data_IF_387757252556
#
_entry.id   IF_387757252556
#
_cell.length_a   1.000
_cell.length_b   1.000
_cell.length_c   1.000
_cell.angle_alpha   90.00
_cell.angle_beta   90.00
_cell.angle_gamma   90.00
#
_symmetry.space_group_name_H-M   'P 1'
#
loop_
_entity.id
_entity.type
_entity.pdbx_description
1 polymer ?
#
# COMPACT_ATOMS: atom_id res chain seq x y z
N UNK A 1 -7.41 20.99 -5.34
CA UNK A 1 -6.48 21.57 -5.05
C UNK A 1 -5.43 20.33 -4.95
N UNK A 2 -4.19 19.99 -5.03
CA UNK A 2 -3.66 19.01 -4.67
C UNK A 2 -3.00 19.07 -3.22
N UNK A 3 -2.97 18.18 -2.90
CA UNK A 3 -2.88 17.59 -1.28
C UNK A 3 -1.54 17.49 -1.43
N UNK A 4 -0.97 16.61 -1.64
CA UNK A 4 0.85 16.52 -1.58
C UNK A 4 1.74 16.71 -2.94
N UNK A 5 1.83 17.99 -3.66
CA UNK A 5 2.58 18.82 -4.30
C UNK A 5 3.92 17.78 -4.03
N UNK A 6 4.77 18.04 -2.90
CA UNK A 6 6.23 18.07 -3.17
C UNK A 6 6.43 16.11 -3.45
N UNK A 7 5.07 15.62 -3.15
CA UNK A 7 5.50 14.01 -4.02
C UNK A 7 5.59 13.85 -5.31
N UNK A 8 5.17 14.92 -6.06
CA UNK A 8 5.47 15.14 -7.59
C UNK A 8 6.80 15.36 -8.09
N UNK A 9 7.89 15.95 -7.04
CA UNK A 9 8.67 16.29 -7.39
C UNK A 9 9.86 14.73 -7.28
N UNK A 10 10.28 14.61 -9.02
CA UNK A 10 10.87 13.03 -9.41
C UNK A 10 12.14 13.16 -8.68
N UNK A 11 12.97 14.02 -7.72
CA UNK A 11 14.04 14.07 -6.90
C UNK A 11 13.50 13.40 -5.58
N UNK A 12 12.12 13.67 -5.15
CA UNK A 12 12.19 12.88 -4.13
C UNK A 12 11.42 11.21 -4.38
N UNK A 13 12.44 10.68 -3.28
CA UNK A 13 11.86 8.90 -3.36
C UNK A 13 10.92 8.98 -2.29
N UNK A 14 10.40 7.56 -2.66
CA UNK A 14 9.17 7.56 -1.89
C UNK A 14 8.73 6.20 -1.74
N UNK A 15 8.53 5.87 -0.07
CA UNK A 15 8.10 4.56 0.54
C UNK A 15 6.32 4.22 0.08
N UNK A 16 6.08 2.86 -0.09
CA UNK A 16 4.66 2.80 -0.42
C UNK A 16 4.64 1.27 0.20
N UNK A 17 3.03 1.29 1.02
CA UNK A 17 2.88 0.77 1.79
C UNK A 17 1.40 0.04 1.26
N UNK A 18 1.03 -0.90 1.08
CA UNK A 18 -0.52 -1.40 -0.34
C UNK A 18 -0.97 -2.57 0.97
N UNK A 19 -1.91 -2.65 1.54
CA UNK A 19 -2.28 -3.47 2.43
C UNK A 19 -4.00 -4.07 2.18
N UNK A 20 -3.80 -5.34 1.26
CA UNK A 20 -5.80 -5.93 0.84
C UNK A 20 -6.01 -6.53 1.75
N UNK A 21 -7.23 -6.25 1.78
CA UNK A 21 -7.65 -7.14 3.31
C UNK A 21 -9.05 -7.73 2.32
N UNK A 22 -9.59 -8.98 2.13
CA UNK A 22 -9.82 -9.75 1.61
C UNK A 22 -10.32 -11.07 2.47
N UNK A 23 -11.45 -11.68 1.84
CA UNK A 23 -12.10 -12.77 2.47
C UNK A 23 -11.24 -14.22 1.83
N UNK A 24 -11.14 -15.07 3.26
CA UNK A 24 -9.98 -16.24 3.00
C UNK A 24 -10.50 -16.20 1.44
N UNK A 25 -11.22 -17.35 1.56
CA UNK A 25 -11.75 -17.86 -0.36
C UNK A 25 -10.98 -17.04 -1.90
N UNK A 26 -10.76 -15.36 -1.36
CA UNK A 26 -9.93 -15.08 -2.54
C UNK A 26 -8.61 -14.20 -2.59
N UNK A 27 -8.38 -14.97 -1.31
CA UNK A 27 -6.71 -14.43 -0.60
C UNK A 27 -5.55 -15.05 -1.75
N UNK A 28 -6.32 -16.17 -1.82
CA UNK A 28 -5.21 -17.49 -2.71
C UNK A 28 -5.71 -17.05 -4.61
N UNK A 29 -6.67 -16.58 -4.82
CA UNK A 29 -6.66 -16.64 -6.11
C UNK A 29 -5.99 -15.23 -6.62
N UNK A 30 -5.90 -14.17 -6.24
CA UNK A 30 -5.70 -12.76 -6.48
C UNK A 30 -3.71 -12.81 -6.26
N UNK A 31 -3.45 -12.23 -7.47
CA UNK A 31 -1.67 -12.23 -7.38
C UNK A 31 -1.38 -10.71 -6.94
N UNK A 32 -1.32 -10.65 -5.65
CA UNK A 32 -0.84 -9.47 -5.17
C UNK A 32 0.41 -8.24 -6.27
N UNK A 33 1.00 -8.83 -7.32
CA UNK A 33 1.61 -7.79 -8.18
C UNK A 33 0.90 -7.21 -9.00
N UNK A 34 -0.34 -8.10 -9.53
CA UNK A 34 -1.43 -7.65 -10.40
C UNK A 34 -1.96 -5.98 -9.53
N UNK A 35 -2.15 -6.32 -8.18
CA UNK A 35 -3.07 -5.95 -7.20
C UNK A 35 -1.92 -4.53 -7.62
N UNK A 36 -0.40 -4.77 -6.85
CA UNK A 36 0.27 -3.22 -6.93
C UNK A 36 0.59 -2.45 -7.65
N UNK A 37 0.70 -3.25 -9.41
CA UNK A 37 0.24 -2.74 -10.64
C UNK A 37 -0.85 -1.84 -10.87
N UNK A 38 -1.97 -2.38 -10.43
CA UNK A 38 -3.11 -1.39 -10.35
C UNK A 38 -3.26 0.09 -9.60
N UNK A 39 -2.39 -0.42 -8.35
CA UNK A 39 -2.36 0.96 -7.45
C UNK A 39 -1.72 1.90 -7.78
N UNK A 40 -0.05 1.20 -8.56
CA UNK A 40 0.95 2.30 -9.04
C UNK A 40 0.46 2.57 -10.53
N UNK A 41 -0.57 2.28 -11.01
CA UNK A 41 -0.42 3.23 -12.02
C UNK A 41 -1.94 4.14 -11.80
N UNK A 42 -2.65 3.46 -10.90
CA UNK A 42 -4.06 4.83 -10.35
C UNK A 42 -3.39 6.13 -9.66
N UNK A 43 -2.20 5.73 -9.32
CA UNK A 43 -1.52 6.48 -8.22
C UNK A 43 -0.57 7.93 -9.44
N UNK A 44 0.16 6.97 -10.41
CA UNK A 44 0.84 7.85 -11.32
C UNK A 44 0.66 8.91 -11.90
N UNK A 45 0.96 10.19 -11.69
CA UNK A 45 0.46 11.53 -12.17
C UNK A 45 -0.66 11.69 -11.20
N UNK A 46 -0.73 11.36 -10.09
CA UNK A 46 -1.97 11.63 -8.82
C UNK A 46 -1.27 12.39 -7.59
N UNK A 47 -0.48 11.11 -7.45
CA UNK A 47 0.21 11.09 -6.22
C UNK A 47 1.81 11.71 -6.21
N UNK A 48 2.35 11.00 -7.35
CA UNK A 48 3.78 10.61 -7.79
C UNK A 48 3.53 11.15 -8.99
N UNK A 49 4.96 11.27 -10.01
CA UNK A 49 4.73 11.73 -11.32
C UNK A 49 5.66 10.59 -11.73
N UNK A 50 6.41 9.68 -11.33
CA UNK A 50 6.75 8.54 -12.20
C UNK A 50 7.04 7.15 -10.85
N UNK A 51 6.78 5.94 -11.56
CA UNK A 51 7.31 4.61 -10.28
C UNK A 51 8.48 4.27 -10.47
N UNK A 52 9.45 5.55 -10.71
CA UNK A 52 10.73 5.55 -10.53
C UNK A 52 11.06 6.09 -9.42
N UNK A 53 9.91 7.35 -8.74
CA UNK A 53 10.19 7.43 -7.26
C UNK A 53 9.61 6.58 -6.40
N UNK A 54 9.21 4.98 -6.84
CA UNK A 54 8.61 4.01 -5.06
C UNK A 54 10.10 3.24 -5.26
N UNK A 55 11.13 3.66 -4.05
CA UNK A 55 11.99 2.78 -3.69
C UNK A 55 11.64 1.67 -2.64
N UNK A 56 10.74 1.57 -2.10
CA UNK A 56 10.27 0.31 -1.12
C UNK A 56 9.11 0.38 -1.26
N UNK A 57 8.41 -0.95 -1.63
CA UNK A 57 7.19 -1.45 -1.75
C UNK A 57 6.75 -2.69 -0.52
N UNK A 58 5.95 -2.35 0.36
CA UNK A 58 5.52 -3.42 0.98
C UNK A 58 3.97 -4.05 0.70
N UNK A 59 3.76 -5.37 0.61
CA UNK A 59 2.65 -5.12 -0.42
C UNK A 59 2.04 -6.59 0.51
N UNK A 60 0.84 -6.36 0.92
CA UNK A 60 0.33 -7.80 2.39
C UNK A 60 -0.61 -7.53 1.92
N UNK A 61 -0.94 -9.12 1.89
CA UNK A 61 -2.45 -9.58 1.79
C UNK A 61 -3.06 -9.98 3.37
N UNK A 62 -4.10 -9.52 3.76
CA UNK A 62 -4.77 -9.97 5.08
C UNK A 62 -6.02 -10.63 4.96
N UNK A 63 -6.50 -11.25 5.50
CA UNK A 63 -8.11 -11.49 5.85
C UNK A 63 -8.41 -10.59 6.26
N UNK A 64 -9.89 -10.16 5.63
CA UNK A 64 -10.82 -9.29 6.26
C UNK A 64 -11.72 -9.83 7.51
N UNK A 65 -11.78 -8.89 8.29
CA UNK A 65 -12.79 -9.32 9.27
C UNK A 65 -14.37 -9.60 9.03
N UNK A 66 -14.98 -11.12 8.96
CA UNK A 66 -16.28 -11.33 8.90
C UNK A 66 -17.34 -10.48 9.44
N UNK A 67 -17.26 -9.79 8.81
CA UNK A 67 -18.98 -8.70 9.95
C UNK A 67 -20.46 -9.21 8.93
N UNK A 68 -21.15 -9.94 9.38
CA UNK A 68 -22.50 -10.78 8.92
C UNK A 68 -23.50 -9.41 8.21
N UNK A 69 -23.60 -9.78 6.51
CA UNK A 69 -24.28 -8.99 6.12
C UNK A 69 -23.53 -8.02 5.33
N UNK A 70 -22.14 -8.38 5.25
CA UNK A 70 -20.94 -6.81 4.85
C UNK A 70 -19.73 -7.24 4.25
N UNK A 71 -20.04 -6.45 3.46
CA UNK A 71 -18.51 -6.91 2.65
C UNK A 71 -17.57 -6.06 3.02
N UNK A 72 -16.66 -6.49 3.66
CA UNK A 72 -15.32 -5.64 4.63
C UNK A 72 -13.95 -5.51 3.92
N UNK A 73 -14.09 -6.61 2.27
CA UNK A 73 -13.10 -5.99 1.88
C UNK A 73 -12.22 -4.85 1.33
N UNK A 74 -11.40 -4.28 1.75
CA UNK A 74 -10.66 -3.22 1.87
C UNK A 74 -9.16 -3.04 1.16
N UNK A 75 -8.79 -1.72 0.37
CA UNK A 75 -7.38 -1.86 0.40
C UNK A 75 -6.90 -0.74 0.83
N UNK A 76 -5.83 -0.39 1.66
CA UNK A 76 -5.44 0.38 2.55
C UNK A 76 -4.14 0.91 1.99
N UNK A 77 -3.66 2.08 1.60
CA UNK A 77 -2.66 2.79 1.00
C UNK A 77 -1.95 3.78 1.81
N UNK A 78 -0.71 3.07 2.56
CA UNK A 78 -0.03 4.31 3.25
C UNK A 78 1.21 4.92 2.28
N UNK A 79 1.80 6.11 2.69
CA UNK A 79 3.37 6.03 1.97
C UNK A 79 3.49 7.53 2.50
N UNK A 80 5.15 7.72 2.50
CA UNK A 80 5.85 8.79 3.15
C UNK A 80 6.92 8.54 1.81
N UNK A 81 7.75 10.03 2.41
CA UNK A 81 9.05 10.63 2.02
C UNK A 81 10.04 9.24 2.11
N UNK A 82 10.63 8.86 1.31
CA UNK A 82 11.76 7.87 1.77
C UNK A 82 12.76 8.33 2.64
N UNK A 83 12.96 7.50 3.85
CA UNK A 83 13.91 7.48 4.65
C UNK A 83 14.92 6.44 4.88
N UNK A 84 16.27 6.53 4.15
CA UNK A 84 16.90 5.25 4.62
C UNK A 84 17.23 4.33 5.79
N UNK A 85 17.13 5.52 6.56
CA UNK A 85 17.42 4.70 8.26
C UNK A 85 16.26 3.93 9.00
N UNK A 86 15.48 3.91 8.02
CA UNK A 86 13.48 3.65 8.86
C UNK A 86 13.25 2.23 7.55
N UNK A 87 12.87 1.17 8.44
CA UNK A 87 12.42 0.14 7.88
C UNK A 87 10.82 0.31 7.82
N UNK A 88 10.08 -0.84 6.74
CA UNK A 88 8.61 -0.56 6.46
C UNK A 88 8.10 -1.75 7.57
N UNK A 89 8.01 -2.17 8.47
CA UNK A 89 7.31 -3.16 9.24
C UNK A 89 5.58 -2.68 9.24
N UNK A 90 5.15 -4.01 8.92
CA UNK A 90 3.38 -3.64 9.62
C UNK A 90 3.55 -4.31 10.95
N UNK A 91 2.89 -3.14 11.72
CA UNK A 91 2.42 -3.74 13.03
C UNK A 91 0.80 -4.02 13.69
N UNK A 92 0.75 -4.73 14.58
CA UNK A 92 -0.48 -4.93 14.66
C UNK A 92 -0.97 -3.91 16.20
N UNK A 93 -2.48 -4.14 16.63
CA UNK A 93 -2.70 -3.18 17.55
C UNK A 93 -1.63 -2.93 18.85
N UNK A 94 -1.25 -4.36 19.09
CA UNK A 94 -0.45 -4.66 20.18
C UNK A 94 1.29 -4.48 20.00
N UNK A 95 1.57 -3.68 18.88
CA UNK A 95 2.97 -3.34 18.21
C UNK A 95 3.94 -4.10 18.14
N UNK A 96 3.21 -5.75 17.66
CA UNK A 96 3.79 -6.32 17.61
C UNK A 96 4.16 -6.01 15.82
N UNK A 97 5.70 -7.01 15.50
CA UNK A 97 5.85 -7.18 13.90
C UNK A 97 4.99 -8.11 13.42
N UNK A 98 4.56 -8.14 12.58
CA UNK A 98 3.77 -8.97 11.32
C UNK A 98 4.80 -9.29 10.42
N UNK A 99 4.67 -10.54 10.02
CA UNK A 99 5.31 -10.82 9.14
C UNK A 99 4.33 -11.57 8.06
#
# INVERSE_FOLDING_TARGET
>A
MEKFPHLRDTDKKIDLAIVVYRQVRYLKLQDVDNIAKVVLDALKGRLFGDDSQIVRLLLVKKEAELLAGYDTNSLVISFRIHDPERDMILINEKNNVMW
#
